data_IF_686160629692
#
_entry.id   IF_686160629692
#
_cell.length_a   1.000
_cell.length_b   1.000
_cell.length_c   1.000
_cell.angle_alpha   90.00
_cell.angle_beta   90.00
_cell.angle_gamma   90.00
#
_symmetry.space_group_name_H-M   'P 1'
#
loop_
_entity.id
_entity.type
_entity.pdbx_description
1 polymer ?
#
# COMPACT_ATOMS: atom_id res chain seq x y z
N UNK A 1 -7.25 -6.68 4.33
CA UNK A 1 -7.55 -5.91 5.22
C UNK A 1 -8.49 -5.30 4.14
N UNK A 2 -10.13 -4.70 4.29
CA UNK A 2 -10.65 -3.67 3.70
C UNK A 2 -10.94 -2.56 4.00
N UNK A 3 -10.23 -1.68 3.21
CA UNK A 3 -10.06 -0.32 4.06
C UNK A 3 -11.58 0.80 3.77
N UNK A 4 -12.50 0.02 2.58
CA UNK A 4 -13.00 1.34 2.10
C UNK A 4 -14.34 1.88 3.09
N UNK A 5 -14.45 1.40 4.15
CA UNK A 5 -15.55 2.44 4.93
C UNK A 5 -14.88 3.34 5.83
N UNK A 6 -13.13 3.13 5.80
CA UNK A 6 -12.38 3.93 6.64
C UNK A 6 -12.16 4.99 5.39
N UNK A 7 -12.06 4.78 4.53
CA UNK A 7 -11.56 5.85 3.23
C UNK A 7 -12.95 6.74 3.32
N UNK A 8 -13.72 6.38 3.74
CA UNK A 8 -15.15 7.47 3.49
C UNK A 8 -15.18 8.43 4.34
N UNK A 9 -14.32 8.50 5.86
CA UNK A 9 -13.75 9.29 6.79
C UNK A 9 -13.04 9.76 6.54
N UNK A 10 -12.84 11.17 6.09
CA UNK A 10 -11.35 11.52 6.03
C UNK A 10 -10.23 11.55 6.73
N UNK A 11 -11.04 11.64 8.40
CA UNK A 11 -10.23 11.61 9.37
C UNK A 11 -10.13 10.43 9.86
N UNK A 12 -10.61 9.52 9.28
CA UNK A 12 -10.06 7.91 10.07
C UNK A 12 -9.15 7.84 8.97
N UNK A 13 -9.14 8.16 7.48
CA UNK A 13 -7.94 7.73 6.36
C UNK A 13 -7.02 8.19 6.36
N UNK A 14 -6.75 9.83 7.51
CA UNK A 14 -5.78 10.74 7.59
C UNK A 14 -5.09 9.45 8.66
N UNK A 15 -5.68 9.18 9.45
CA UNK A 15 -5.29 8.60 10.70
C UNK A 15 -4.50 7.04 10.32
N UNK A 16 -5.21 6.52 9.51
CA UNK A 16 -4.74 5.05 8.97
C UNK A 16 -3.70 5.21 8.34
N UNK A 17 -3.54 6.56 7.16
CA UNK A 17 -2.48 6.66 6.72
C UNK A 17 -1.66 7.01 7.35
N UNK A 18 -1.65 7.89 8.70
CA UNK A 18 -0.62 8.18 9.83
C UNK A 18 0.17 6.75 10.31
N UNK A 19 -0.66 5.85 10.65
CA UNK A 19 -0.51 4.73 11.30
C UNK A 19 -0.27 3.56 10.99
N UNK A 20 -0.45 3.46 9.55
CA UNK A 20 0.88 2.70 8.84
C UNK A 20 1.72 3.19 7.66
N UNK A 21 2.30 4.79 7.89
CA UNK A 21 3.20 5.04 6.94
C UNK A 21 2.90 5.36 5.77
N UNK A 22 1.20 5.52 5.11
CA UNK A 22 1.44 5.27 3.38
C UNK A 22 1.16 6.48 2.99
N UNK A 23 2.28 7.19 2.57
CA UNK A 23 2.72 8.56 2.14
C UNK A 23 1.64 8.56 0.94
N UNK A 24 1.94 7.97 -0.05
CA UNK A 24 1.12 8.13 -1.66
C UNK A 24 0.07 7.65 -1.62
N UNK A 25 -0.52 7.94 -2.71
CA UNK A 25 -1.39 7.17 -3.52
C UNK A 25 -1.59 7.41 -5.03
N UNK A 26 -1.57 5.87 -5.70
CA UNK A 26 -2.26 4.71 -5.47
C UNK A 26 -0.72 3.96 -4.80
N UNK A 27 -1.08 3.25 -3.85
CA UNK A 27 -0.44 2.20 -2.74
C UNK A 27 -0.54 0.80 -3.22
N UNK A 28 -0.13 -0.03 -3.01
CA UNK A 28 -0.13 -1.52 -2.34
C UNK A 28 0.39 -1.77 -1.40
N UNK A 29 0.25 -2.74 -0.68
CA UNK A 29 0.50 -2.80 1.03
C UNK A 29 0.01 -4.20 1.49
N UNK A 30 1.44 -4.73 1.55
CA UNK A 30 1.35 -6.06 2.18
C UNK A 30 1.05 -6.25 4.17
N UNK A 31 -0.41 -7.03 4.02
CA UNK A 31 -0.44 -7.24 5.55
C UNK A 31 -0.60 -8.13 6.26
N UNK A 32 -0.16 -8.23 7.36
CA UNK A 32 0.28 -9.86 8.32
C UNK A 32 0.41 -9.58 9.22
N UNK A 33 -1.37 -10.50 10.10
CA UNK A 33 -0.88 -10.60 11.31
C UNK A 33 -1.74 -8.77 12.04
N UNK A 34 -2.58 -7.89 11.38
CA UNK A 34 -2.99 -6.41 10.89
C UNK A 34 -1.55 -5.70 11.00
N UNK A 35 -0.53 -6.16 10.67
CA UNK A 35 0.81 -5.13 10.68
C UNK A 35 1.28 -4.81 9.57
N UNK A 36 1.05 -3.94 9.01
CA UNK A 36 2.12 -3.41 7.95
C UNK A 36 3.59 -4.25 7.47
N UNK A 37 3.81 -5.02 6.79
CA UNK A 37 4.71 -5.83 6.27
C UNK A 37 5.71 -5.16 5.59
N UNK A 38 5.08 -4.68 4.38
CA UNK A 38 5.75 -4.13 3.22
C UNK A 38 4.84 -3.05 2.28
N UNK A 39 5.12 -2.51 1.49
CA UNK A 39 4.55 -1.75 0.85
C UNK A 39 4.94 -1.24 -0.70
N UNK A 40 4.61 -1.10 -1.87
CA UNK A 40 4.85 -0.23 -2.85
C UNK A 40 3.86 0.42 -3.25
N UNK A 41 4.30 1.69 -3.49
CA UNK A 41 3.79 3.06 -3.68
C UNK A 41 3.84 3.68 -4.75
N UNK A 42 3.37 4.68 -6.03
CA UNK A 42 3.54 5.66 -6.31
C UNK A 42 4.48 6.55 -5.92
N UNK A 43 5.67 7.28 -6.13
CA UNK A 43 5.87 8.30 -5.70
C UNK A 43 6.70 9.72 -6.83
N UNK A 44 7.03 11.01 -6.07
CA UNK A 44 7.09 11.62 -7.48
C UNK A 44 8.15 11.33 -8.20
N UNK A 45 9.32 10.96 -7.77
CA UNK A 45 10.22 10.26 -8.42
C UNK A 45 10.20 9.14 -9.29
N UNK A 46 9.31 8.03 -8.62
CA UNK A 46 9.19 6.55 -9.69
C UNK A 46 7.49 6.09 -9.54
N UNK A 47 7.46 6.14 -11.15
CA UNK A 47 5.64 6.07 -10.84
C UNK A 47 5.21 4.51 -10.32
N UNK A 48 4.28 3.71 -10.27
CA UNK A 48 3.76 2.91 -9.61
C UNK A 48 3.62 1.82 -11.17
N UNK A 49 4.27 1.41 -12.25
CA UNK A 49 3.92 0.81 -13.23
C UNK A 49 4.11 -0.45 -13.42
N UNK A 50 3.00 -1.02 -14.13
CA UNK A 50 2.98 -2.91 -13.87
C UNK A 50 3.73 -3.77 -14.03
N UNK A 51 4.88 -3.23 -14.68
CA UNK A 51 6.28 -3.83 -14.08
C UNK A 51 7.14 -3.64 -12.92
N UNK A 52 6.85 -2.34 -12.33
CA UNK A 52 7.40 -2.09 -11.11
C UNK A 52 6.50 -2.82 -9.87
N UNK A 53 5.28 -3.13 -10.08
CA UNK A 53 4.44 -3.98 -9.59
C UNK A 53 4.89 -5.54 -9.52
N UNK A 54 4.66 -6.16 -10.89
CA UNK A 54 5.27 -7.12 -11.43
C UNK A 54 6.42 -7.82 -10.31
N UNK A 55 7.40 -7.30 -10.46
CA UNK A 55 8.93 -7.50 -9.72
C UNK A 55 8.57 -7.41 -8.34
N UNK A 56 7.82 -6.17 -7.52
CA UNK A 56 7.74 -6.52 -6.33
C UNK A 56 7.07 -7.68 -5.70
N UNK A 57 5.49 -8.23 -6.27
CA UNK A 57 5.23 -9.41 -5.97
C UNK A 57 5.85 -10.74 -6.44
N UNK A 58 6.82 -10.49 -7.39
CA UNK A 58 7.81 -12.18 -7.77
C UNK A 58 8.68 -11.48 -6.44
N UNK A 59 9.07 -10.48 -5.87
CA UNK A 59 10.71 -10.56 -4.77
C UNK A 59 9.82 -11.00 -3.53
N UNK A 60 8.56 -11.12 -3.59
CA UNK A 60 7.46 -11.34 -2.29
C UNK A 60 7.11 -12.98 -2.68
N UNK A 61 7.96 -13.64 -3.52
CA UNK A 61 7.01 -14.70 -3.74
C UNK A 61 5.84 -15.05 -3.74
N UNK A 62 4.82 -13.82 -4.33
CA UNK A 62 3.15 -13.93 -3.99
C UNK A 62 2.45 -14.32 -4.93
N UNK A 63 3.53 -14.19 -6.73
CA UNK A 63 3.22 -14.83 -7.92
C UNK A 63 4.41 -14.83 -8.50
N UNK A 64 4.44 -15.89 -9.07
CA UNK A 64 5.30 -16.76 -10.24
C UNK A 64 5.98 -16.46 -11.38
#
# INVERSE_FOLDING_TARGET
MNVHKIHKDKSQWNKFKEDYNVKYTPTIAEFRNGKLVDKIEWTPKRDLSTDAVKEWLTSKKIIL
#
